data_IF_570245810792
#
_entry.id   IF_570245810792
#
_cell.length_a   1.000
_cell.length_b   1.000
_cell.length_c   1.000
_cell.angle_alpha   90.00
_cell.angle_beta   90.00
_cell.angle_gamma   90.00
#
_symmetry.space_group_name_H-M   'P 1'
#
loop_
_entity.id
_entity.type
_entity.pdbx_description
1 polymer ?
#
# COMPACT_ATOMS: atom_id res chain seq x y z
N UNK A 1 -6.32 -1.18 3.76
CA UNK A 1 -7.99 -1.84 4.15
C UNK A 1 -8.81 -1.59 2.91
N UNK A 2 -9.37 -0.53 2.86
CA UNK A 2 -10.70 0.11 2.19
C UNK A 2 -10.36 -0.32 0.75
N UNK A 3 -9.21 0.10 -0.08
CA UNK A 3 -8.81 -0.33 -1.39
C UNK A 3 -9.16 -1.89 -1.56
N UNK A 4 -8.41 -2.44 -1.05
CA UNK A 4 -8.96 -4.05 -1.36
C UNK A 4 -10.06 -4.94 -1.38
N UNK A 5 -10.62 -4.02 -0.23
CA UNK A 5 -12.21 -4.27 -0.18
C UNK A 5 -12.94 -4.17 -1.10
N UNK A 6 -12.79 -2.78 -1.47
CA UNK A 6 -13.62 -2.32 -2.65
C UNK A 6 -13.16 -3.12 -4.00
N UNK A 7 -12.62 -3.28 -4.30
CA UNK A 7 -11.67 -4.69 -5.70
C UNK A 7 -12.36 -5.32 -4.83
N UNK A 8 -12.18 -6.11 -3.89
CA UNK A 8 -13.01 -7.33 -4.19
C UNK A 8 -14.52 -7.38 -4.46
N UNK A 9 -14.79 -6.65 -4.29
CA UNK A 9 -16.57 -6.30 -4.25
C UNK A 9 -17.20 -5.86 -5.39
N UNK A 10 -16.54 -5.17 -6.10
CA UNK A 10 -16.56 -4.61 -7.25
C UNK A 10 -16.59 -5.90 -8.50
N UNK A 11 -15.57 -7.03 -8.15
CA UNK A 11 -14.91 -8.00 -8.62
C UNK A 11 -15.99 -8.91 -8.45
N UNK A 12 -16.87 -9.05 -7.29
CA UNK A 12 -17.60 -10.21 -7.32
C UNK A 12 -17.01 -11.10 -6.36
N UNK A 13 -15.61 -11.52 -5.71
CA UNK A 13 -14.71 -12.08 -5.35
C UNK A 13 -15.45 -12.58 -4.28
N UNK A 14 -15.76 -11.15 -3.01
CA UNK A 14 -16.19 -11.70 -1.58
C UNK A 14 -16.31 -9.79 -1.09
N UNK A 15 -17.43 -9.75 -0.43
CA UNK A 15 -18.07 -8.49 0.25
C UNK A 15 -17.26 -8.13 1.18
N UNK A 16 -16.66 -8.96 1.89
CA UNK A 16 -15.86 -8.69 2.63
C UNK A 16 -14.03 -9.35 2.89
N UNK A 17 -13.11 -9.01 2.49
CA UNK A 17 -11.75 -9.76 2.80
C UNK A 17 -10.93 -9.62 4.14
N UNK A 18 -11.10 -10.77 4.80
CA UNK A 18 -10.74 -11.45 6.01
C UNK A 18 -9.37 -10.95 6.64
N UNK A 19 -8.85 -10.05 7.78
CA UNK A 19 -7.41 -10.63 7.75
C UNK A 19 -6.97 -11.55 8.24
N UNK A 20 -5.82 -12.17 7.64
CA UNK A 20 -5.36 -13.22 7.85
C UNK A 20 -4.94 -13.96 9.34
N UNK A 21 -4.26 -12.64 10.56
CA UNK A 21 -4.49 -12.51 11.58
C UNK A 21 -5.89 -12.67 12.84
N UNK A 22 -7.10 -12.64 11.98
CA UNK A 22 -8.25 -12.73 12.55
C UNK A 22 -8.51 -14.38 13.26
N UNK A 23 -8.93 -13.94 14.60
CA UNK A 23 -9.37 -15.28 15.39
C UNK A 23 -10.36 -15.83 14.46
N UNK A 24 -11.34 -15.15 14.23
CA UNK A 24 -12.71 -15.78 13.13
C UNK A 24 -12.44 -16.56 11.93
N UNK A 25 -11.19 -16.15 11.56
CA UNK A 25 -10.91 -16.50 10.14
C UNK A 25 -11.36 -18.21 10.40
N UNK A 26 -11.79 -18.78 9.36
CA UNK A 26 -12.32 -19.63 8.26
C UNK A 26 -11.53 -20.60 7.65
N UNK A 27 -11.09 -21.68 7.85
CA UNK A 27 -10.37 -22.75 6.35
C UNK A 27 -10.82 -22.17 5.30
N UNK A 28 -12.52 -22.14 5.09
CA UNK A 28 -12.83 -22.15 3.43
C UNK A 28 -12.53 -20.23 3.33
N UNK A 29 -12.43 -19.48 4.22
CA UNK A 29 -12.31 -17.94 3.44
C UNK A 29 -10.75 -18.20 3.10
N UNK A 30 -9.55 -19.09 3.15
CA UNK A 30 -8.38 -18.57 2.50
C UNK A 30 -8.79 -19.22 1.12
N UNK A 31 -9.65 -20.18 0.29
CA UNK A 31 -9.96 -20.28 -0.98
C UNK A 31 -10.20 -18.93 -1.87
N UNK A 32 -10.76 -18.05 -1.09
CA UNK A 32 -11.50 -16.89 -1.62
C UNK A 32 -10.33 -15.70 -1.49
N UNK A 33 -9.69 -15.57 -0.50
CA UNK A 33 -8.38 -14.46 -0.24
C UNK A 33 -8.89 -14.06 1.12
N UNK A 34 -7.80 -13.31 1.48
CA UNK A 34 -7.18 -12.73 2.75
C UNK A 34 -6.84 -11.26 2.30
N UNK A 35 -6.43 -10.37 3.51
CA UNK A 35 -5.43 -9.36 3.71
C UNK A 35 -4.69 -9.66 4.85
N UNK A 36 -3.40 -9.17 4.48
CA UNK A 36 -1.96 -9.44 5.58
C UNK A 36 -1.59 -8.76 5.69
N UNK A 37 -2.52 -7.21 5.33
CA UNK A 37 -2.03 -6.31 5.49
C UNK A 37 -1.81 -5.33 6.51
N UNK A 38 -1.11 -4.67 7.14
CA UNK A 38 -0.70 -3.62 8.34
C UNK A 38 -0.70 -2.66 8.28
N UNK A 39 -1.37 -1.54 8.85
CA UNK A 39 -1.07 -0.10 8.69
C UNK A 39 -0.12 0.34 9.32
N UNK A 40 0.53 1.55 8.87
CA UNK A 40 2.17 2.08 9.69
C UNK A 40 2.74 1.02 8.71
N UNK A 41 2.95 0.23 8.04
CA UNK A 41 4.06 -0.89 7.13
C UNK A 41 4.63 0.07 6.15
N UNK A 42 5.24 0.01 5.84
CA UNK A 42 6.37 0.07 4.48
C UNK A 42 7.41 -0.89 3.60
N UNK A 43 7.73 0.02 2.66
CA UNK A 43 8.54 -0.85 2.12
C UNK A 43 9.97 -0.46 2.75
N UNK A 44 10.35 0.29 3.61
CA UNK A 44 11.36 1.06 4.66
C UNK A 44 11.19 0.06 5.94
N UNK A 45 12.19 -0.93 6.54
CA UNK A 45 12.10 -1.92 7.01
C UNK A 45 12.11 -1.28 8.77
N UNK A 46 12.66 0.22 8.76
CA UNK A 46 12.66 0.89 10.32
C UNK A 46 11.34 1.55 10.49
N UNK A 47 10.14 1.78 9.22
CA UNK A 47 8.71 2.46 9.04
C UNK A 47 8.20 1.34 10.36
N UNK A 48 7.96 0.43 10.35
CA UNK A 48 6.84 -0.42 11.37
C UNK A 48 7.73 -0.45 12.41
N UNK A 49 9.14 -0.50 12.51
CA UNK A 49 9.12 -0.30 14.12
C UNK A 49 9.11 0.72 14.71
N UNK A 50 9.00 2.46 14.17
CA UNK A 50 8.68 3.29 14.87
C UNK A 50 7.25 3.56 15.13
N UNK A 51 6.73 2.62 14.76
CA UNK A 51 4.74 2.19 14.89
C UNK A 51 4.56 0.80 15.72
N UNK A 52 5.66 0.52 16.15
CA UNK A 52 5.37 -1.25 16.50
C UNK A 52 4.14 -2.11 16.13
N UNK A 53 4.64 -2.32 14.21
CA UNK A 53 3.40 -2.96 13.56
C UNK A 53 4.05 -4.11 12.73
N UNK A 54 3.64 -4.92 12.28
CA UNK A 54 3.92 -5.89 11.46
C UNK A 54 4.74 -5.20 9.97
N UNK A 55 6.17 -5.83 9.79
CA UNK A 55 6.84 -4.93 8.70
C UNK A 55 6.01 -5.51 7.13
N UNK A 56 6.52 -6.02 6.41
CA UNK A 56 6.36 -6.62 4.88
C UNK A 56 7.18 -7.77 4.95
N UNK A 57 7.77 -7.68 5.34
CA UNK A 57 8.63 -9.47 5.63
C UNK A 57 7.75 -9.96 6.38
N UNK A 58 7.10 -9.51 7.70
CA UNK A 58 6.28 -10.62 8.68
C UNK A 58 4.84 -10.87 8.08
N UNK A 59 4.53 -9.78 6.87
CA UNK A 59 3.35 -10.18 6.06
C UNK A 59 3.78 -11.32 5.04
N UNK A 60 4.92 -11.33 4.72
CA UNK A 60 5.25 -12.26 3.64
C UNK A 60 5.59 -13.91 4.58
N UNK A 61 5.64 -13.41 5.62
CA UNK A 61 6.02 -14.94 6.33
C UNK A 61 4.57 -15.51 6.23
N UNK A 62 3.81 -14.67 6.75
CA UNK A 62 2.14 -14.80 7.00
C UNK A 62 1.50 -15.16 5.97
N UNK A 63 2.22 -14.78 4.54
CA UNK A 63 1.45 -15.65 3.36
C UNK A 63 2.24 -16.73 2.97
N UNK A 64 3.12 -17.15 3.18
CA UNK A 64 3.98 -18.07 3.13
C UNK A 64 3.62 -19.44 3.96
N UNK A 65 3.37 -19.08 5.01
CA UNK A 65 2.21 -19.93 6.16
C UNK A 65 1.02 -20.06 5.61
N UNK A 66 0.00 -19.18 5.37
CA UNK A 66 -1.52 -19.48 4.18
C UNK A 66 -1.41 -20.07 2.99
N UNK A 67 0.26 -20.44 2.16
CA UNK A 67 0.33 -21.28 0.77
C UNK A 67 0.87 -22.56 1.50
N UNK A 68 1.08 -22.88 2.70
CA UNK A 68 1.17 -23.93 3.22
C UNK A 68 0.22 -24.91 3.51
N UNK A 69 -0.82 -23.46 4.48
CA UNK A 69 -2.54 -24.27 4.79
C UNK A 69 -2.99 -24.42 3.75
N UNK A 70 -3.01 -23.57 2.20
CA UNK A 70 -3.86 -24.06 0.69
C UNK A 70 -3.14 -25.47 0.94
N UNK A 71 -1.94 -25.80 0.36
CA UNK A 71 -1.49 -26.88 0.32
C UNK A 71 -1.80 -28.64 1.03
N UNK A 72 -1.95 -28.27 2.21
CA UNK A 72 -2.63 -29.15 3.29
C UNK A 72 -4.12 -30.07 2.77
N UNK A 73 -4.76 -28.26 2.40
CA UNK A 73 -6.31 -28.25 2.31
C UNK A 73 -6.74 -29.01 0.97
N UNK A 74 -6.29 -28.31 -0.17
CA UNK A 74 -7.04 -28.20 -1.53
C UNK A 74 -5.59 -29.50 -2.11
N UNK A 75 -4.27 -29.41 -1.57
CA UNK A 75 -2.89 -29.83 -2.62
C UNK A 75 -2.45 -28.81 -3.53
N UNK A 76 -1.13 -29.65 -3.89
CA UNK A 76 -0.08 -28.61 -4.32
C UNK A 76 -0.22 -27.82 -5.78
N UNK A 77 -1.08 -28.95 -6.77
CA UNK A 77 -1.47 -28.37 -7.79
C UNK A 77 -2.66 -27.27 -7.73
N UNK A 78 -3.54 -27.61 -7.23
CA UNK A 78 -4.76 -26.80 -6.81
C UNK A 78 -3.91 -25.49 -6.19
N UNK A 79 -3.05 -25.29 -4.96
CA UNK A 79 -2.52 -24.26 -4.34
C UNK A 79 -1.93 -23.21 -5.46
N UNK A 80 -1.41 -24.04 -6.11
CA UNK A 80 -0.62 -23.26 -7.28
C UNK A 80 -1.39 -22.37 -8.57
N UNK A 81 -2.44 -23.46 -8.72
CA UNK A 81 -3.72 -23.18 -9.89
C UNK A 81 -4.34 -21.55 -8.60
N UNK A 82 -4.53 -21.75 -7.55
CA UNK A 82 -4.95 -20.47 -6.72
C UNK A 82 -3.99 -19.64 -6.90
N UNK A 83 -3.01 -19.38 -6.20
CA UNK A 83 -1.88 -18.52 -6.72
C UNK A 83 -1.35 -17.78 -8.04
N UNK A 84 -1.84 -18.34 -8.87
CA UNK A 84 -1.02 -17.74 -10.31
C UNK A 84 -2.52 -17.06 -10.98
N UNK A 85 -3.81 -17.72 -10.34
CA UNK A 85 -5.02 -16.96 -10.66
C UNK A 85 -5.83 -15.68 -9.83
N UNK A 86 -5.42 -16.04 -8.81
CA UNK A 86 -5.26 -15.11 -7.61
C UNK A 86 -4.97 -13.71 -7.98
N UNK A 87 -5.60 -12.46 -7.81
CA UNK A 87 -5.19 -11.21 -8.02
C UNK A 87 -4.21 -10.33 -6.37
N UNK A 88 -3.05 -10.27 -6.64
CA UNK A 88 -2.52 -9.52 -5.67
C UNK A 88 -2.35 -7.71 -5.42
N UNK A 89 -2.94 -7.42 -4.51
CA UNK A 89 -3.00 -6.03 -4.33
C UNK A 89 -1.81 -5.51 -3.59
N UNK A 90 -0.98 -4.86 -3.41
CA UNK A 90 0.24 -4.03 -2.68
C UNK A 90 0.03 -3.02 -2.54
N UNK A 91 0.13 -2.43 -1.47
CA UNK A 91 -0.45 -1.17 -1.19
C UNK A 91 0.63 -1.22 -0.14
N UNK A 92 1.59 0.04 -0.40
CA UNK A 92 2.54 0.92 0.81
C UNK A 92 3.65 1.45 0.53
N UNK A 93 4.45 2.26 1.27
CA UNK A 93 5.39 3.09 1.04
C UNK A 93 4.70 4.49 1.21
N UNK A 94 3.50 4.74 1.17
CA UNK A 94 2.68 6.11 2.39
C UNK A 94 2.93 6.73 3.28
N UNK A 95 3.60 5.51 4.42
CA UNK A 95 3.93 5.67 5.63
C UNK A 95 5.47 5.99 5.63
N UNK A 96 6.15 5.29 4.74
CA UNK A 96 7.71 5.55 4.80
C UNK A 96 7.57 7.08 4.89
N UNK A 97 7.24 7.83 2.94
CA UNK A 97 7.39 9.06 3.01
C UNK A 97 6.94 10.30 4.18
N UNK A 98 5.62 9.98 4.46
CA UNK A 98 5.13 10.80 5.50
C UNK A 98 5.68 10.79 6.73
N UNK A 99 5.78 9.07 7.72
CA UNK A 99 5.87 9.69 8.90
C UNK A 99 7.36 9.07 8.71
N UNK A 100 8.44 8.27 8.39
CA UNK A 100 9.56 8.23 8.73
C UNK A 100 10.86 9.02 8.39
N UNK A 101 10.50 9.31 6.74
CA UNK A 101 10.82 10.84 6.16
C UNK A 101 10.40 12.43 6.79
N UNK A 102 9.27 12.54 6.75
CA UNK A 102 8.79 13.59 6.94
C UNK A 102 8.68 14.27 8.15
N UNK A 103 7.35 13.32 8.56
CA UNK A 103 7.02 13.31 10.45
C UNK A 103 8.05 13.25 11.45
N UNK A 104 8.87 12.41 11.88
CA UNK A 104 9.66 12.00 12.60
C UNK A 104 10.99 12.46 12.25
N UNK A 105 11.07 12.41 10.64
CA UNK A 105 12.13 13.06 10.64
C UNK A 105 14.02 11.91 10.66
N UNK A 106 13.72 10.55 10.95
CA UNK A 106 14.70 9.91 11.12
C UNK A 106 15.53 9.66 9.77
N UNK A 107 14.98 8.97 8.79
CA UNK A 107 15.32 9.12 7.44
C UNK A 107 16.20 10.51 6.55
N UNK A 108 15.45 11.54 7.22
CA UNK A 108 16.18 12.90 6.95
C UNK A 108 18.09 12.77 7.14
N UNK A 109 18.05 12.40 7.96
CA UNK A 109 19.33 12.46 8.37
C UNK A 109 20.02 11.45 8.01
N UNK A 110 19.96 10.38 7.14
CA UNK A 110 20.69 9.09 5.85
C UNK A 110 20.67 9.18 4.93
N UNK A 111 19.41 9.89 4.05
CA UNK A 111 19.35 10.00 2.70
C UNK A 111 18.38 11.67 2.27
N UNK A 112 18.94 11.87 1.47
CA UNK A 112 17.95 13.02 0.78
C UNK A 112 16.90 12.25 0.04
N UNK A 113 15.95 12.85 -0.53
CA UNK A 113 14.49 12.46 -0.96
C UNK A 113 14.90 11.61 -2.46
N UNK A 114 15.81 11.99 -2.92
CA UNK A 114 16.40 11.28 -4.55
C UNK A 114 16.50 9.82 -3.48
N UNK A 115 17.51 9.47 -2.78
CA UNK A 115 18.07 8.32 -2.36
C UNK A 115 17.57 7.74 -1.71
N UNK A 116 16.35 8.77 -1.13
CA UNK A 116 15.50 7.31 -0.15
C UNK A 116 14.66 6.84 -0.78
N UNK A 117 14.30 7.83 -2.12
CA UNK A 117 13.28 7.16 -3.01
C UNK A 117 13.64 5.91 -3.97
N UNK A 118 14.70 5.97 -4.21
CA UNK A 118 15.76 4.98 -4.79
C UNK A 118 15.63 3.74 -3.86
N UNK A 119 16.02 3.98 -2.65
CA UNK A 119 16.11 2.89 -1.22
C UNK A 119 14.21 2.33 -1.22
N UNK A 120 13.38 2.68 -1.46
CA UNK A 120 12.24 2.51 -1.45
C UNK A 120 11.30 1.92 -2.67
N UNK A 121 11.70 2.30 -4.01
CA UNK A 121 11.51 1.37 -5.13
C UNK A 121 12.47 0.40 -5.69
N UNK A 122 13.42 0.43 -5.28
CA UNK A 122 14.32 -0.68 -5.03
C UNK A 122 14.36 -2.18 -3.68
N UNK A 123 13.38 -1.36 -2.72
CA UNK A 123 13.06 -2.51 -2.12
C UNK A 123 11.62 -2.88 -2.08
N UNK A 124 10.66 -2.26 -2.83
CA UNK A 124 9.30 -2.50 -2.98
C UNK A 124 9.78 -3.64 -4.54
N UNK A 125 10.90 -3.15 -5.27
CA UNK A 125 10.82 -4.10 -6.41
C UNK A 125 11.69 -6.22 -5.79
N UNK A 126 12.75 -6.12 -4.94
CA UNK A 126 12.31 -7.15 -3.95
C UNK A 126 11.16 -7.82 -3.41
N UNK A 127 10.50 -7.04 -2.78
CA UNK A 127 8.98 -7.55 -2.27
C UNK A 127 8.77 -8.35 -3.25
N UNK A 128 8.25 -7.61 -4.45
CA UNK A 128 7.56 -7.73 -5.80
C UNK A 128 8.33 -9.30 -6.51
N UNK A 129 9.65 -9.35 -6.38
CA UNK A 129 10.09 -10.25 -7.01
C UNK A 129 10.20 -11.56 -5.92
N UNK A 130 9.78 -11.66 -4.36
CA UNK A 130 9.10 -12.71 -3.55
C UNK A 130 8.22 -13.04 -3.29
N UNK A 131 7.07 -12.28 -3.91
CA UNK A 131 5.97 -12.46 -4.11
C UNK A 131 5.78 -13.34 -5.81
N UNK A 132 6.41 -12.94 -6.63
CA UNK A 132 6.48 -13.95 -7.94
C UNK A 132 6.97 -15.44 -7.64
N UNK A 133 8.41 -15.70 -6.96
CA UNK A 133 8.60 -16.35 -6.56
C UNK A 133 8.15 -17.50 -5.58
N UNK A 134 7.10 -16.63 -4.78
CA UNK A 134 5.97 -17.66 -4.46
C UNK A 134 4.68 -18.22 -5.22
N UNK A 135 4.76 -17.82 -6.11
CA UNK A 135 3.41 -17.93 -7.36
C UNK A 135 2.54 -17.06 -7.55
N UNK A 136 2.91 -15.70 -7.16
CA UNK A 136 1.90 -14.76 -7.52
C UNK A 136 2.51 -14.50 -9.07
N UNK A 137 1.04 -14.14 -9.82
CA UNK A 137 1.20 -13.93 -11.28
C UNK A 137 0.29 -13.09 -11.62
N UNK A 138 -0.44 -12.28 -11.08
CA UNK A 138 -1.14 -10.91 -11.37
C UNK A 138 -1.21 -10.10 -9.96
N UNK A 139 -0.42 -9.09 -10.38
CA UNK A 139 0.10 -8.34 -9.07
C UNK A 139 -0.11 -7.25 -9.44
N UNK A 140 -1.20 -5.94 -8.61
CA UNK A 140 -1.31 -4.50 -8.76
C UNK A 140 -0.93 -3.75 -7.48
N UNK A 141 -0.07 -3.01 -7.98
CA UNK A 141 0.69 -2.39 -6.86
C UNK A 141 0.28 -0.43 -6.79
N UNK A 142 -0.29 -0.12 -6.27
CA UNK A 142 -0.63 1.32 -5.82
C UNK A 142 0.47 1.96 -5.50
N UNK A 143 0.34 3.13 -6.68
CA UNK A 143 1.06 4.49 -6.21
C UNK A 143 0.86 5.24 -4.78
N UNK A 144 2.00 6.08 -4.97
CA UNK A 144 1.58 7.04 -2.98
C UNK A 144 0.59 8.14 -3.82
N UNK A 145 -0.45 7.96 -2.72
CA UNK A 145 -1.34 9.62 -3.34
C UNK A 145 -0.76 10.71 -2.87
N UNK A 146 -1.30 11.96 -3.20
CA UNK A 146 -0.98 13.18 -2.65
C UNK A 146 -0.37 13.39 -1.12
N UNK A 147 0.52 13.19 -0.68
CA UNK A 147 1.07 12.65 0.65
C UNK A 147 1.05 13.83 1.34
N UNK A 148 1.20 15.35 1.15
CA UNK A 148 1.42 16.74 1.38
C UNK A 148 -0.24 16.80 1.91
N UNK A 149 -1.20 16.44 1.18
CA UNK A 149 -2.66 16.89 0.75
C UNK A 149 -3.20 15.90 2.37
N UNK A 150 -2.78 14.96 2.63
CA UNK A 150 -3.42 14.08 3.70
C UNK A 150 -3.60 15.04 5.00
N UNK A 151 -5.02 14.62 5.43
CA UNK A 151 -5.19 15.59 6.72
C UNK A 151 -4.49 15.67 7.83
N UNK A 152 -3.38 14.94 8.16
CA UNK A 152 -2.36 14.67 8.91
C UNK A 152 -1.31 15.67 8.55
N UNK A 153 -0.78 15.43 7.28
CA UNK A 153 0.20 15.80 6.90
C UNK A 153 -0.09 17.65 6.45
N UNK A 154 -1.56 17.75 6.34
CA UNK A 154 -1.78 19.61 6.20
C UNK A 154 -1.50 20.09 7.97
N UNK A 155 -1.76 19.36 8.67
CA UNK A 155 -1.66 19.63 10.35
C UNK A 155 -0.50 19.71 10.87
N UNK A 156 0.56 18.91 10.17
CA UNK A 156 1.73 18.91 10.93
C UNK A 156 2.90 19.91 10.07
N UNK A 157 2.29 20.11 8.89
CA UNK A 157 3.44 20.41 7.92
C UNK A 157 2.61 21.75 6.79
N UNK A 158 1.58 21.58 6.56
CA UNK A 158 0.41 22.90 6.12
C UNK A 158 0.64 24.15 6.52
N UNK A 159 1.13 24.41 7.96
CA UNK A 159 1.22 25.61 7.99
C UNK A 159 0.08 26.13 8.85
N UNK A 160 -0.16 27.73 8.69
CA UNK A 160 -1.66 28.06 9.66
C UNK A 160 -2.94 27.40 8.56
N UNK A 161 -2.45 27.70 7.35
CA UNK A 161 -3.93 27.69 6.73
C UNK A 161 -3.79 25.99 6.21
N UNK A 162 -2.91 25.37 6.65
CA UNK A 162 -3.38 23.51 6.85
C UNK A 162 -3.54 23.40 4.98
N UNK A 163 -2.31 24.07 4.13
CA UNK A 163 -2.08 23.51 2.80
C UNK A 163 -1.55 22.55 2.54
N UNK A 164 -1.67 22.03 1.79
CA UNK A 164 -0.94 20.70 0.98
C UNK A 164 0.83 21.18 0.79
N UNK A 165 1.85 20.16 1.64
CA UNK A 165 3.01 20.16 1.65
C UNK A 165 3.61 19.62 0.60
N UNK A 166 4.14 20.57 -0.57
CA UNK A 166 4.25 20.38 -1.69
C UNK A 166 5.57 19.68 -1.86
N UNK A 167 6.90 19.73 -0.85
CA UNK A 167 8.01 19.26 -0.42
C UNK A 167 7.39 17.25 -0.64
N UNK A 168 6.28 16.98 0.16
CA UNK A 168 5.37 15.95 0.41
C UNK A 168 5.30 15.14 -0.49
N UNK A 169 4.63 16.02 -1.62
CA UNK A 169 4.15 15.46 -2.85
C UNK A 169 4.79 15.37 -3.97
N UNK A 170 5.82 16.44 -4.23
CA UNK A 170 7.39 16.15 -5.03
C UNK A 170 8.06 14.28 -4.68
N UNK A 171 8.13 14.06 -3.04
CA UNK A 171 8.75 12.79 -2.70
C UNK A 171 8.01 12.07 -2.90
N UNK A 172 6.44 12.11 -3.20
CA UNK A 172 5.63 10.89 -3.81
C UNK A 172 5.37 11.06 -5.11
N UNK A 173 5.65 12.01 -5.62
CA UNK A 173 5.63 11.87 -7.30
C UNK A 173 6.79 11.16 -8.01
N UNK A 174 8.50 11.69 -7.18
CA UNK A 174 9.40 11.50 -7.35
C UNK A 174 9.69 9.31 -7.10
N UNK A 175 8.87 9.47 -5.93
CA UNK A 175 8.69 7.94 -5.36
C UNK A 175 7.82 6.93 -6.64
N UNK A 176 7.02 7.33 -7.19
CA UNK A 176 5.42 6.91 -8.12
C UNK A 176 6.74 6.83 -9.55
N UNK A 177 7.37 7.70 -9.88
CA UNK A 177 7.85 7.46 -11.31
C UNK A 177 9.31 6.13 -11.48
N UNK A 178 10.19 6.23 -9.84
CA UNK A 178 10.94 5.30 -9.83
C UNK A 178 10.15 3.63 -9.74
N UNK A 179 9.13 3.76 -9.18
CA UNK A 179 7.89 2.13 -8.46
C UNK A 179 7.77 1.77 -9.98
N UNK A 180 7.17 3.07 -10.92
CA UNK A 180 6.80 2.34 -12.21
C UNK A 180 7.66 1.91 -13.00
N UNK A 181 9.06 2.16 -13.11
CA UNK A 181 10.60 2.16 -13.82
C UNK A 181 10.46 0.24 -13.86
N UNK A 182 10.71 0.47 -12.28
CA UNK A 182 10.75 -0.97 -11.59
C UNK A 182 9.86 -2.08 -12.05
N UNK A 183 8.76 -1.84 -12.07
CA UNK A 183 7.53 -2.14 -12.27
C UNK A 183 7.73 -2.99 -14.16
N UNK A 184 8.13 -1.70 -14.92
CA UNK A 184 8.54 -2.06 -16.25
C UNK A 184 9.51 -3.21 -16.53
N UNK A 185 10.60 -2.77 -15.54
CA UNK A 185 11.66 -3.68 -15.70
C UNK A 185 11.01 -5.18 -15.19
N UNK A 186 10.65 -5.16 -13.85
CA UNK A 186 9.66 -6.51 -13.58
C UNK A 186 8.94 -7.43 -14.69
N UNK A 187 8.23 -6.44 -15.34
CA UNK A 187 7.31 -7.25 -16.43
C UNK A 187 8.15 -7.87 -17.50
N UNK A 188 9.25 -7.31 -17.87
CA UNK A 188 10.30 -7.36 -18.48
C UNK A 188 11.05 -8.92 -18.15
N UNK A 189 11.11 -9.29 -16.77
CA UNK A 189 11.84 -10.30 -16.64
C UNK A 189 11.96 -11.21 -15.88
N UNK A 190 10.46 -11.11 -15.89
CA UNK A 190 8.95 -11.99 -15.25
C UNK A 190 8.48 -12.95 -15.36
N UNK A 191 8.78 -13.73 -16.61
CA UNK A 191 7.80 -14.24 -17.35
C UNK A 191 6.43 -14.77 -16.89
N UNK A 192 5.24 -14.96 -17.71
CA UNK A 192 3.82 -14.90 -17.14
C UNK A 192 3.39 -14.63 -15.83
N UNK A 193 3.93 -13.55 -15.57
CA UNK A 193 3.62 -12.27 -14.48
C UNK A 193 3.12 -11.02 -14.86
N UNK A 194 2.28 -10.57 -14.31
CA UNK A 194 1.77 -9.34 -14.96
C UNK A 194 1.82 -8.28 -13.50
N UNK A 195 2.68 -7.28 -13.67
CA UNK A 195 2.55 -6.44 -12.69
C UNK A 195 1.71 -4.64 -13.35
N UNK A 196 0.93 -4.25 -12.56
CA UNK A 196 0.40 -3.14 -12.85
C UNK A 196 0.24 -1.93 -12.06
N UNK A 197 0.89 -1.05 -12.52
CA UNK A 197 0.93 0.31 -12.01
C UNK A 197 -0.35 0.37 -11.62
N UNK A 198 -0.51 0.56 -10.15
CA UNK A 198 -2.31 1.43 -10.26
C UNK A 198 -2.29 3.11 -9.52
N UNK A 199 -2.40 3.80 -10.49
CA UNK A 199 -2.15 5.38 -10.26
C UNK A 199 -3.47 5.54 -9.42
N UNK A 200 -3.01 5.70 -8.00
CA UNK A 200 -4.54 6.78 -6.94
C UNK A 200 -3.54 7.80 -6.94
N UNK A 201 -2.43 8.37 -7.31
CA UNK A 201 -2.03 9.54 -6.92
C UNK A 201 -3.57 10.48 -7.76
N UNK A 202 -3.50 10.86 -9.14
CA UNK A 202 -4.47 11.52 -10.01
C UNK A 202 -5.65 11.75 -9.23
N UNK A 203 -6.71 10.34 -9.43
CA UNK A 203 -8.28 10.61 -8.60
C UNK A 203 -7.94 10.94 -7.57
N UNK A 204 -6.95 11.00 -6.26
CA UNK A 204 -7.19 11.78 -5.20
C UNK A 204 -6.57 12.96 -5.28
N UNK A 205 -6.10 13.52 -6.04
CA UNK A 205 -5.67 14.84 -6.52
C UNK A 205 -6.67 15.77 -6.99
N UNK A 206 -7.67 14.96 -7.94
CA UNK A 206 -8.41 15.40 -8.76
C UNK A 206 -9.74 15.96 -8.19
N UNK A 207 -9.94 14.62 -6.67
CA UNK A 207 -10.67 14.82 -5.53
C UNK A 207 -10.57 16.16 -4.66
N UNK A 208 -9.45 16.29 -4.66
CA UNK A 208 -9.21 17.53 -3.64
C UNK A 208 -9.31 18.84 -4.25
N UNK A 209 -8.99 18.70 -5.61
CA UNK A 209 -9.13 19.90 -6.82
C UNK A 209 -10.11 20.07 -6.91
N UNK A 210 -11.47 19.15 -6.95
CA UNK A 210 -12.37 19.16 -7.95
C UNK A 210 -13.81 18.56 -6.84
N UNK A 211 -13.61 18.98 -5.65
CA UNK A 211 -14.18 18.09 -4.96
C UNK A 211 -16.31 17.87 -5.09
N UNK A 212 -16.59 19.06 -5.79
CA UNK A 212 -18.06 18.96 -5.76
C UNK A 212 -18.35 18.32 -6.90
N UNK A 213 -17.40 18.06 -7.98
CA UNK A 213 -17.93 16.70 -9.45
C UNK A 213 -17.70 15.18 -8.73
N UNK A 214 -17.05 14.69 -7.50
CA UNK A 214 -17.35 13.96 -7.00
C UNK A 214 -18.38 13.70 -5.68
N UNK A 215 -18.83 14.74 -5.47
CA UNK A 215 -20.09 14.84 -4.59
C UNK A 215 -18.99 15.29 -2.65
N UNK A 216 -17.88 15.68 -3.26
CA UNK A 216 -17.55 15.86 -1.26
C UNK A 216 -17.76 17.04 -1.74
N UNK A 217 -17.64 17.81 -0.21
CA UNK A 217 -18.25 18.79 0.29
C UNK A 217 -16.79 19.63 1.71
N UNK A 218 -16.00 18.28 1.64
CA UNK A 218 -15.00 18.99 2.79
C UNK A 218 -13.61 18.01 2.20
N UNK A 219 -12.86 18.29 2.24
CA UNK A 219 -11.50 17.65 1.78
C UNK A 219 -10.22 18.25 2.08
N UNK A 220 -10.25 19.02 3.26
CA UNK A 220 -9.33 19.59 3.99
C UNK A 220 -9.13 18.99 5.57
N UNK A 221 -10.39 18.40 5.84
CA UNK A 221 -10.52 17.78 7.15
C UNK A 221 -10.38 16.51 7.26
N UNK A 222 -10.01 15.74 8.61
CA UNK A 222 -10.09 14.56 8.85
C UNK A 222 -11.62 14.22 9.36
N UNK A 223 -12.26 12.77 9.19
CA UNK A 223 -13.29 12.25 9.31
C UNK A 223 -12.98 11.90 10.86
N UNK A 224 -11.83 11.32 11.56
CA UNK A 224 -11.55 10.89 12.82
C UNK A 224 -10.15 11.84 12.73
N UNK A 225 -9.50 11.96 14.24
CA UNK A 225 -8.52 12.70 14.91
C UNK A 225 -9.23 13.51 16.30
N UNK A 226 -8.13 14.68 16.54
CA UNK A 226 -7.94 15.35 17.92
C UNK A 226 -8.55 16.81 17.59
N UNK A 227 -8.80 17.09 16.39
CA UNK A 227 -9.04 18.36 15.99
C UNK A 227 -8.15 18.74 15.90
N UNK A 228 -6.70 18.58 16.64
CA UNK A 228 -5.23 19.09 16.29
C UNK A 228 -4.31 18.27 15.37
N UNK A 229 -4.79 17.17 15.48
CA UNK A 229 -3.96 16.05 14.52
C UNK A 229 -5.48 15.18 13.83
N UNK A 230 -5.74 15.41 12.34
CA UNK A 230 -6.36 15.08 11.47
C UNK A 230 -6.36 13.47 11.15
N UNK A 231 -7.02 12.55 10.88
CA UNK A 231 -6.55 11.39 9.82
C UNK A 231 -7.47 10.88 9.71
N UNK A 232 -7.75 10.07 8.22
CA UNK A 232 -8.73 9.79 7.53
C UNK A 232 -9.37 10.94 6.51
N UNK A 233 -9.41 10.70 5.43
CA UNK A 233 -10.74 12.04 4.70
C UNK A 233 -11.65 11.73 4.91
N UNK A 234 -12.43 13.32 5.56
CA UNK A 234 -13.86 13.38 5.48
C UNK A 234 -14.51 12.62 3.84
N UNK A 235 -15.03 11.73 3.70
CA UNK A 235 -15.53 10.78 2.88
C UNK A 235 -17.32 11.34 2.54
#
# INVERSE_FOLDING_TARGET
MFLSFRISEELGIKNLLPPYSSPSLQLGDLLTGVSFASSGSGFDPLTPKLVSVLSLPDQLGMFKEYIGKLKVMVGEERTNTILSKSLFLVVAGSDDIANSYFVIGVRKRQYDVPAYTDFMATSAASFLKELYGLGARRIGVASAPPLGCLPSQRSLAGGKQRECAEDHNEAAKLFNTKLSSQLDSLNANSPQAKFVYIDIYKPFLDLIQNPQKSGFEVVDKGCCGTGRIEAGSTM
#
